data_IF_591237463544
#
_entry.id   IF_591237463544
#
_cell.length_a   1.000
_cell.length_b   1.000
_cell.length_c   1.000
_cell.angle_alpha   90.00
_cell.angle_beta   90.00
_cell.angle_gamma   90.00
#
_symmetry.space_group_name_H-M   'P 1'
#
loop_
_entity.id
_entity.type
_entity.pdbx_description
1 polymer ?
#
# COMPACT_ATOMS: atom_id res chain seq x y z
N UNK A 1 -11.32 -6.73 30.18
CA UNK A 1 -10.92 -5.27 30.27
C UNK A 1 -10.75 -5.22 28.33
N UNK A 2 -11.53 -4.60 27.99
CA UNK A 2 -11.61 -4.45 26.48
C UNK A 2 -10.19 -3.57 26.40
N UNK A 3 -8.84 -4.15 26.06
CA UNK A 3 -8.05 -3.64 25.85
C UNK A 3 -8.55 -2.82 24.84
N UNK A 4 -8.83 -1.12 24.59
CA UNK A 4 -8.85 -0.37 23.37
C UNK A 4 -7.66 -0.79 22.87
N UNK A 5 -7.08 -0.66 21.59
CA UNK A 5 -6.38 -0.81 20.70
C UNK A 5 -5.79 0.78 20.33
N UNK A 6 -4.30 0.61 20.56
CA UNK A 6 -3.63 2.17 20.58
C UNK A 6 -3.77 2.20 19.12
N UNK A 7 -4.35 3.70 19.24
CA UNK A 7 -4.45 4.14 17.26
C UNK A 7 -3.15 5.21 17.11
N UNK A 8 -2.18 4.71 16.38
CA UNK A 8 -1.01 5.62 16.21
C UNK A 8 -1.13 6.30 14.40
N UNK A 9 -1.40 8.10 15.08
CA UNK A 9 -1.77 8.66 13.80
C UNK A 9 0.04 9.15 13.30
N UNK A 10 0.00 9.46 12.47
CA UNK A 10 1.10 9.63 11.57
C UNK A 10 0.92 10.85 10.00
N UNK A 11 1.63 11.68 9.70
CA UNK A 11 1.42 12.54 9.17
C UNK A 11 2.65 12.20 8.04
N UNK A 12 2.44 12.45 6.50
CA UNK A 12 2.54 12.45 5.00
C UNK A 12 3.67 13.59 4.71
N UNK A 13 5.18 12.98 4.82
CA UNK A 13 5.97 14.07 4.49
C UNK A 13 6.97 13.76 3.02
N UNK A 14 7.16 15.16 2.28
CA UNK A 14 8.07 14.88 1.05
C UNK A 14 9.24 13.72 1.48
N UNK A 15 10.19 13.04 0.79
CA UNK A 15 11.27 12.41 0.40
C UNK A 15 12.41 13.47 0.92
N UNK A 16 13.04 13.08 2.01
CA UNK A 16 14.59 13.77 1.88
C UNK A 16 15.38 13.40 0.99
N UNK A 17 15.78 11.93 0.45
CA UNK A 17 16.03 11.35 -0.49
C UNK A 17 14.91 10.29 -1.63
N UNK A 18 14.88 11.08 -2.80
CA UNK A 18 13.93 10.35 -3.28
C UNK A 18 14.11 8.95 -4.10
N UNK A 19 15.50 9.03 -4.11
CA UNK A 19 15.96 7.71 -4.65
C UNK A 19 15.63 6.43 -3.69
N UNK A 20 15.49 7.08 -2.48
CA UNK A 20 14.49 5.83 -1.57
C UNK A 20 13.87 5.15 -1.83
N UNK A 21 12.93 5.75 -2.83
CA UNK A 21 11.45 5.32 -2.93
C UNK A 21 11.44 4.38 -4.24
N UNK A 22 12.75 3.78 -4.63
CA UNK A 22 12.66 2.75 -5.33
C UNK A 22 11.42 1.43 -5.16
N UNK A 23 10.90 0.71 -6.56
CA UNK A 23 10.13 -0.39 -6.16
C UNK A 23 10.77 -1.63 -5.18
N UNK A 24 12.24 -2.00 -5.81
CA UNK A 24 13.11 -2.93 -5.48
C UNK A 24 13.56 -2.76 -3.58
N UNK A 25 13.53 -1.50 -3.52
CA UNK A 25 13.62 -1.41 -1.93
C UNK A 25 12.40 -1.23 -0.95
N UNK A 26 11.32 -1.92 -1.14
CA UNK A 26 9.72 -1.69 -0.80
C UNK A 26 9.78 -0.91 0.15
N UNK A 27 9.45 0.61 -0.13
CA UNK A 27 9.94 1.37 0.95
C UNK A 27 7.84 1.37 1.32
N UNK A 28 7.60 1.75 2.52
CA UNK A 28 6.47 2.39 3.12
C UNK A 28 6.18 3.86 2.15
N UNK A 29 5.38 4.44 1.62
CA UNK A 29 5.28 5.30 0.57
C UNK A 29 3.13 5.72 0.55
N UNK A 30 3.14 7.11 -0.23
CA UNK A 30 2.15 7.18 -0.96
C UNK A 30 2.42 7.86 -1.95
N UNK A 31 1.18 7.77 -2.84
CA UNK A 31 1.24 7.71 -4.22
C UNK A 31 1.98 6.85 -5.12
N UNK A 32 2.10 7.17 -6.72
CA UNK A 32 2.97 6.72 -7.92
C UNK A 32 2.60 5.43 -8.08
N UNK A 33 3.60 4.16 -8.41
CA UNK A 33 3.35 2.96 -8.73
C UNK A 33 3.48 2.22 -7.42
N UNK A 34 3.06 1.41 -7.03
CA UNK A 34 3.10 0.57 -5.72
C UNK A 34 3.99 -0.82 -6.25
N UNK A 35 4.87 -1.32 -5.32
CA UNK A 35 5.90 -2.09 -5.24
C UNK A 35 4.98 -3.68 -4.84
N UNK A 36 5.19 -4.42 -5.74
CA UNK A 36 4.88 -5.69 -5.15
C UNK A 36 5.86 -7.07 -4.99
N UNK A 37 5.78 -7.37 -4.02
CA UNK A 37 6.80 -8.77 -3.33
C UNK A 37 6.96 -10.45 -4.39
N UNK A 38 5.29 -10.32 -4.46
CA UNK A 38 5.13 -11.55 -5.33
C UNK A 38 4.84 -11.56 -6.66
N UNK A 39 6.15 -11.76 -7.74
CA UNK A 39 6.24 -11.16 -9.26
C UNK A 39 5.38 -11.57 -9.84
N UNK A 40 4.79 -12.62 -9.30
CA UNK A 40 3.80 -14.12 -10.39
C UNK A 40 2.63 -13.58 -9.92
N UNK A 41 1.82 -13.35 -8.62
CA UNK A 41 0.34 -12.78 -8.38
C UNK A 41 0.19 -11.75 -7.93
N UNK A 42 0.72 -10.98 -9.07
CA UNK A 42 0.11 -9.46 -9.45
C UNK A 42 -1.47 -9.48 -9.40
N UNK A 43 -2.17 -8.10 -8.40
CA UNK A 43 -3.62 -7.97 -8.53
C UNK A 43 -3.80 -7.90 -10.43
N UNK A 44 -5.13 -8.62 -10.76
CA UNK A 44 -5.08 -8.54 -12.33
C UNK A 44 -7.19 -8.25 -12.02
N UNK A 45 -7.86 -7.81 -13.26
CA UNK A 45 -8.76 -7.58 -13.21
C UNK A 45 -9.53 -7.24 -12.52
N UNK A 46 -10.61 -7.85 -12.02
CA UNK A 46 -11.74 -7.37 -11.14
C UNK A 46 -10.91 -6.79 -9.31
N UNK A 47 -10.05 -7.64 -9.62
CA UNK A 47 -9.22 -6.72 -7.94
C UNK A 47 -7.97 -5.24 -8.16
N UNK A 48 -8.37 -5.03 -9.13
CA UNK A 48 -7.53 -3.33 -9.84
C UNK A 48 -8.77 -2.37 -9.92
N UNK A 49 -10.36 -2.78 -9.76
CA UNK A 49 -11.16 -1.57 -10.40
C UNK A 49 -12.37 -1.90 -9.11
N UNK A 50 -12.52 -0.93 -9.06
CA UNK A 50 -13.76 -0.57 -7.86
C UNK A 50 -15.00 -1.42 -7.98
N UNK A 51 -15.36 -1.97 -7.03
CA UNK A 51 -16.88 -3.43 -7.10
C UNK A 51 -17.97 -2.37 -7.64
N UNK A 52 -17.96 -0.91 -7.41
CA UNK A 52 -19.45 -0.43 -6.80
C UNK A 52 -19.24 0.07 -8.44
N UNK A 53 -18.63 1.30 -8.90
CA UNK A 53 -18.21 1.85 -10.32
C UNK A 53 -17.53 1.28 -11.47
N UNK A 54 -16.86 0.00 -11.39
CA UNK A 54 -16.16 -0.99 -12.81
C UNK A 54 -14.60 0.40 -12.84
N UNK A 55 -14.39 1.17 -12.64
CA UNK A 55 -13.08 1.90 -12.95
C UNK A 55 -11.88 1.32 -12.14
N UNK A 56 -10.80 1.74 -12.49
CA UNK A 56 -9.46 1.45 -12.20
C UNK A 56 -9.23 2.02 -10.95
N UNK A 57 -8.79 1.65 -9.84
CA UNK A 57 -8.63 1.80 -8.47
C UNK A 57 -6.91 2.72 -8.90
N UNK A 58 -7.24 3.86 -7.95
CA UNK A 58 -5.94 4.69 -7.72
C UNK A 58 -5.05 4.24 -6.83
N UNK A 59 -4.11 4.08 -6.60
CA UNK A 59 -3.06 4.08 -5.82
C UNK A 59 -2.22 4.73 -4.48
N UNK A 60 -2.95 5.09 -3.18
CA UNK A 60 -2.95 5.58 -2.46
C UNK A 60 -1.52 5.41 -1.71
N UNK A 61 -1.77 4.37 -0.69
CA UNK A 61 -0.23 4.36 0.33
C UNK A 61 -0.34 2.45 -0.10
N UNK A 62 1.06 2.58 0.47
CA UNK A 62 2.20 1.14 0.68
C UNK A 62 2.59 1.24 2.10
N UNK A 63 1.75 0.67 2.95
CA UNK A 63 2.57 0.47 3.94
C UNK A 63 3.32 -1.12 4.33
N UNK A 64 4.62 -0.92 4.78
CA UNK A 64 5.50 -2.42 4.66
C UNK A 64 5.28 -2.97 6.21
N UNK A 65 4.54 -4.13 6.93
CA UNK A 65 5.37 -4.29 7.94
C UNK A 65 5.41 -5.80 7.78
N UNK A 66 6.61 -6.12 8.58
CA UNK A 66 7.44 -7.08 8.72
C UNK A 66 6.40 -7.90 9.79
N UNK A 67 5.28 -8.62 9.04
CA UNK A 67 4.76 -9.89 9.75
C UNK A 67 4.90 -11.28 8.83
N UNK A 68 5.46 -12.08 9.58
CA UNK A 68 5.56 -13.40 8.80
C UNK A 68 4.56 -14.06 8.11
N UNK A 69 3.32 -13.10 8.70
CA UNK A 69 1.91 -13.53 7.85
C UNK A 69 1.31 -12.33 7.61
N UNK A 70 1.27 -11.55 6.27
CA UNK A 70 0.47 -10.35 6.27
C UNK A 70 0.78 -9.78 4.75
N UNK A 71 -0.29 -9.93 4.23
CA UNK A 71 -0.35 -9.04 2.74
C UNK A 71 -0.11 -7.77 2.78
N UNK A 72 0.70 -7.00 2.30
CA UNK A 72 1.14 -5.33 2.09
C UNK A 72 -0.22 -4.81 1.85
N UNK A 73 -0.73 -4.30 2.84
CA UNK A 73 -2.08 -3.59 2.01
C UNK A 73 -1.84 -2.36 1.00
N UNK A 74 -2.27 -2.33 -0.15
CA UNK A 74 -2.19 -1.68 -1.16
C UNK A 74 -3.36 -1.25 -1.05
N UNK A 75 -3.57 -0.01 -0.42
CA UNK A 75 -4.52 1.41 -0.20
C UNK A 75 -4.65 2.08 -1.60
N UNK A 76 -6.28 1.41 -2.49
CA UNK A 76 -6.33 1.48 -3.39
C UNK A 76 -7.81 2.51 -3.29
N UNK A 77 -7.94 3.63 -3.62
CA UNK A 77 -9.34 3.94 -3.97
C UNK A 77 -10.84 3.96 -5.32
N UNK A 78 -11.46 4.13 -5.03
CA UNK A 78 -12.29 4.41 -6.45
C UNK A 78 -11.93 6.16 -7.18
#
# INVERSE_FOLDING_TARGET
EDEEAEVMLGFLEKPKHPGLLLRHLFPSKAGGIPAWLDPVNLPTGNSSCCGFCGEPLHFVLQVIALCLEAIVPVIFFP
#
